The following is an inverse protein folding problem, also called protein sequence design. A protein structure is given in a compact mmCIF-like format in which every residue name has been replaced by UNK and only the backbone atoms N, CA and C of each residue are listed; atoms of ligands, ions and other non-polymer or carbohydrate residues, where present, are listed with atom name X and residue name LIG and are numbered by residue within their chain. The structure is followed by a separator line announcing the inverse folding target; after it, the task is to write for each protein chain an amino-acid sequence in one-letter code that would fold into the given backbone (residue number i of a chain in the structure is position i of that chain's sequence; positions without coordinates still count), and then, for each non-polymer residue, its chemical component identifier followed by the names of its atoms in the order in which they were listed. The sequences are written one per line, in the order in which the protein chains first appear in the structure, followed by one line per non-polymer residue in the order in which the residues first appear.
data_IF_775902347504
#
_entry.id   IF_775902347504
#
_cell.length_a   1.000
_cell.length_b   1.000
_cell.length_c   1.000
_cell.angle_alpha   90.00
_cell.angle_beta   90.00
_cell.angle_gamma   90.00
#
_symmetry.space_group_name_H-M   'P 1'
#
loop_
_entity.id
_entity.type
_entity.pdbx_description
1 polymer ?
#
# COMPACT_ATOMS: atom_id res chain seq x y z
N UNK A 1 24.86 68.12 -14.66
CA UNK A 1 24.61 66.68 -15.00
C UNK A 1 24.95 65.39 -14.24
N UNK A 2 24.04 64.99 -13.50
CA UNK A 2 23.73 64.25 -12.56
C UNK A 2 23.32 63.01 -13.18
N UNK A 3 24.28 61.99 -13.35
CA UNK A 3 24.01 60.45 -13.52
C UNK A 3 23.12 59.82 -13.11
N UNK A 4 22.28 59.05 -13.55
CA UNK A 4 21.10 58.64 -12.68
C UNK A 4 21.37 56.91 -13.42
N UNK A 5 21.62 55.71 -12.38
CA UNK A 5 22.19 54.72 -12.67
C UNK A 5 20.58 53.94 -12.09
N UNK A 6 20.02 53.42 -13.13
CA UNK A 6 18.98 52.07 -12.98
C UNK A 6 19.71 50.78 -12.34
N UNK A 7 19.08 50.35 -11.05
CA UNK A 7 19.61 48.79 -11.08
C UNK A 7 18.48 48.30 -11.08
N UNK A 8 18.70 47.11 -12.61
CA UNK A 8 17.52 46.40 -12.77
C UNK A 8 17.88 45.17 -11.80
N UNK A 9 17.00 44.54 -11.07
CA UNK A 9 16.96 43.47 -10.25
C UNK A 9 16.88 42.14 -11.10
N UNK A 10 17.36 41.00 -10.91
CA UNK A 10 17.55 39.93 -11.60
C UNK A 10 17.00 39.07 -10.38
N UNK A 11 15.61 38.61 -11.16
CA UNK A 11 14.56 37.71 -10.03
C UNK A 11 15.59 36.32 -10.80
N UNK A 12 15.73 35.49 -10.23
CA UNK A 12 16.50 34.25 -10.02
C UNK A 12 14.86 33.20 -10.07
N UNK A 13 14.74 32.57 -10.70
CA UNK A 13 13.12 31.80 -10.85
C UNK A 13 13.91 30.26 -10.92
N UNK A 14 14.36 30.02 -9.64
CA UNK A 14 14.22 28.62 -9.36
C UNK A 14 13.36 27.46 -9.74
N UNK A 15 14.06 26.86 -10.80
CA UNK A 15 13.49 25.47 -11.56
C UNK A 15 13.70 24.99 -10.12
N UNK A 16 12.29 24.41 -9.98
CA UNK A 16 12.28 23.21 -9.38
C UNK A 16 11.72 21.98 -10.42
N UNK A 17 13.35 21.27 -10.30
CA UNK A 17 13.18 20.00 -11.07
C UNK A 17 12.44 18.65 -10.33
N UNK A 18 11.07 18.54 -10.53
CA UNK A 18 10.19 17.67 -10.14
C UNK A 18 10.61 16.09 -10.49
N UNK A 19 11.53 15.37 -9.43
CA UNK A 19 11.92 13.95 -9.82
C UNK A 19 10.81 13.37 -9.92
N UNK A 20 9.90 12.56 -11.01
CA UNK A 20 8.97 12.00 -10.88
C UNK A 20 9.52 10.47 -10.55
N UNK A 21 9.89 10.02 -9.94
CA UNK A 21 10.06 8.71 -9.40
C UNK A 21 8.90 7.92 -10.51
N UNK A 22 9.63 6.95 -10.85
CA UNK A 22 8.44 5.86 -11.80
C UNK A 22 8.31 5.18 -11.21
N UNK A 23 8.57 4.84 -10.08
CA UNK A 23 7.92 3.50 -8.83
C UNK A 23 7.70 3.90 -7.70
N UNK A 24 7.30 3.54 -6.39
CA UNK A 24 7.11 3.75 -5.55
C UNK A 24 6.55 2.88 -4.25
N UNK A 25 5.51 3.63 -2.65
CA UNK A 25 5.13 2.57 -2.26
C UNK A 25 4.68 3.90 -0.87
N UNK A 26 4.22 2.90 0.23
CA UNK A 26 3.64 4.06 1.31
C UNK A 26 5.19 4.79 1.37
N UNK A 27 4.77 5.85 1.88
CA UNK A 27 5.70 6.73 2.47
C UNK A 27 5.15 7.47 4.26
N UNK A 28 3.68 7.31 4.14
CA UNK A 28 2.96 7.91 5.30
C UNK A 28 1.60 7.00 5.45
N UNK A 29 0.87 7.26 6.73
CA UNK A 29 -0.49 6.84 7.59
C UNK A 29 -0.79 8.18 8.09
N UNK A 30 -1.64 8.38 7.82
CA UNK A 30 -2.58 9.63 8.64
C UNK A 30 -3.92 8.19 9.59
N UNK A 31 -3.56 8.27 10.73
CA UNK A 31 -4.48 7.70 11.75
C UNK A 31 -5.23 8.83 12.69
N UNK A 32 -6.51 9.09 13.35
CA UNK A 32 -7.02 9.63 14.19
C UNK A 32 -6.39 11.13 14.22
N UNK A 33 -6.20 11.39 12.71
CA UNK A 33 -5.38 13.10 12.81
C UNK A 33 -4.22 13.22 12.65
N UNK A 34 -3.56 11.62 13.34
CA UNK A 34 -2.15 11.76 13.29
C UNK A 34 -1.43 11.45 12.24
N UNK A 35 -0.39 11.89 11.99
CA UNK A 35 0.04 11.50 10.51
C UNK A 35 1.58 10.57 11.05
N UNK A 36 1.87 9.50 10.78
CA UNK A 36 2.73 8.36 10.95
C UNK A 36 3.69 8.51 9.60
N UNK A 37 4.80 8.69 10.09
CA UNK A 37 6.06 8.60 8.68
C UNK A 37 6.06 7.13 8.75
N UNK A 38 6.49 6.99 7.19
CA UNK A 38 6.74 5.45 6.95
C UNK A 38 8.08 5.44 7.43
N UNK A 39 8.64 3.96 6.97
CA UNK A 39 10.18 4.02 6.83
C UNK A 39 10.64 4.39 5.50
N UNK A 40 11.64 5.24 5.28
CA UNK A 40 12.66 6.03 4.12
C UNK A 40 13.30 4.57 3.29
N UNK A 41 12.92 4.54 2.14
CA UNK A 41 13.62 3.07 1.36
C UNK A 41 14.91 3.81 0.82
N UNK A 42 15.39 2.78 0.68
CA UNK A 42 17.07 3.47 0.02
C UNK A 42 18.23 4.02 1.22
N UNK A 43 17.69 4.44 2.30
CA UNK A 43 18.55 4.75 3.51
C UNK A 43 18.64 3.55 4.48
N UNK A 44 19.41 3.40 5.29
CA UNK A 44 20.00 2.38 5.90
C UNK A 44 19.07 2.47 7.12
N UNK A 45 18.18 1.03 7.96
CA UNK A 45 17.11 1.14 8.69
C UNK A 45 18.43 1.87 10.12
N UNK A 46 18.94 1.58 10.41
CA UNK A 46 19.72 2.24 11.84
C UNK A 46 19.50 3.43 12.16
N UNK A 47 18.31 3.63 13.09
CA UNK A 47 18.09 5.09 13.35
C UNK A 47 16.63 5.62 12.84
N UNK A 48 15.95 5.03 12.47
CA UNK A 48 14.91 5.13 11.62
C UNK A 48 13.62 4.60 13.01
N UNK A 49 12.64 5.23 12.89
CA UNK A 49 11.50 4.71 13.53
C UNK A 49 10.68 5.22 13.27
N UNK A 50 9.37 4.08 12.88
CA UNK A 50 8.10 3.65 11.73
C UNK A 50 7.41 2.64 12.28
N UNK A 51 6.01 3.08 12.51
CA UNK A 51 4.96 1.90 12.46
C UNK A 51 5.34 1.02 10.95
N UNK A 52 5.90 1.77 10.18
CA UNK A 52 5.53 0.64 8.85
C UNK A 52 7.07 -0.77 9.06
N UNK A 53 7.26 -1.63 8.48
CA UNK A 53 8.29 -2.47 8.55
C UNK A 53 9.17 -1.93 7.58
N UNK A 54 10.23 -2.45 7.20
CA UNK A 54 11.37 -2.06 6.61
C UNK A 54 11.01 -2.45 5.19
N UNK A 55 10.99 -1.49 4.17
CA UNK A 55 11.03 -1.76 2.51
C UNK A 55 12.09 -0.98 2.01
N UNK A 56 13.04 -1.28 0.95
CA UNK A 56 14.28 -1.18 0.96
C UNK A 56 14.96 -0.25 -0.55
N UNK A 57 13.33 -0.77 -1.16
CA UNK A 57 13.56 -0.15 -2.61
C UNK A 57 11.74 0.07 -3.20
N UNK A 58 11.85 0.98 -4.12
CA UNK A 58 10.41 1.45 -4.94
C UNK A 58 10.39 0.09 -6.26
N UNK A 59 11.39 -0.62 -6.38
CA UNK A 59 11.40 -1.60 -7.25
C UNK A 59 9.92 -2.53 -7.15
N UNK A 60 9.05 -3.42 -8.14
CA UNK A 60 8.02 -4.00 -7.61
C UNK A 60 8.51 -5.69 -6.93
N UNK A 61 7.49 -6.01 -6.35
CA UNK A 61 7.68 -7.88 -6.71
C UNK A 61 7.02 -8.19 -7.63
N UNK A 62 7.96 -9.59 -8.58
CA UNK A 62 7.08 -9.33 -10.03
C UNK A 62 6.77 -11.06 -10.00
N UNK A 63 7.07 -12.04 -8.81
CA UNK A 63 7.25 -12.96 -8.20
C UNK A 63 6.02 -13.07 -7.39
N UNK A 64 4.45 -13.66 -8.01
CA UNK A 64 3.10 -13.93 -6.98
C UNK A 64 3.41 -14.99 -5.87
N UNK A 65 4.70 -15.86 -5.73
CA UNK A 65 5.31 -16.38 -4.59
C UNK A 65 6.53 -16.35 -4.10
N UNK A 66 6.73 -15.03 -4.37
CA UNK A 66 8.05 -14.22 -3.92
C UNK A 66 7.74 -14.77 -2.05
N UNK A 67 8.79 -15.45 -1.20
CA UNK A 67 8.92 -14.87 0.35
C UNK A 67 8.83 -13.81 1.11
N UNK A 68 9.09 -12.30 -0.05
CA UNK A 68 9.27 -11.04 0.89
C UNK A 68 7.95 -10.02 0.39
N UNK A 69 6.63 -10.97 -0.65
CA UNK A 69 4.84 -10.68 -0.91
C UNK A 69 4.38 -10.24 0.30
N UNK A 70 4.80 -10.83 1.87
CA UNK A 70 4.33 -10.01 3.06
C UNK A 70 4.38 -8.29 3.26
N UNK A 71 5.38 -8.09 3.14
CA UNK A 71 5.57 -6.76 3.17
C UNK A 71 6.74 -6.63 2.95
N UNK A 72 7.00 -6.35 1.54
CA UNK A 72 8.06 -6.34 1.07
C UNK A 72 9.68 -6.44 0.92
N UNK A 73 10.66 -6.51 0.49
CA UNK A 73 12.11 -6.73 0.62
C UNK A 73 12.72 -5.28 1.89
N UNK A 74 13.34 -5.90 2.47
CA UNK A 74 13.66 -7.13 3.13
C UNK A 74 11.95 -7.40 4.45
N UNK A 75 11.28 -6.22 4.33
CA UNK A 75 9.89 -6.75 5.62
C UNK A 75 10.42 -7.20 6.98
N UNK A 76 11.90 -6.58 7.53
CA UNK A 76 11.93 -6.41 8.71
C UNK A 76 11.30 -5.32 9.99
N UNK A 77 11.42 -6.14 10.86
CA UNK A 77 10.97 -5.42 12.18
C UNK A 77 12.30 -4.41 12.42
N UNK A 78 12.38 -3.32 12.27
CA UNK A 78 12.75 -1.98 12.80
C UNK A 78 13.18 -2.25 14.33
N UNK A 79 12.74 -3.69 15.59
CA UNK A 79 13.02 -3.96 16.47
C UNK A 79 13.09 -2.66 17.39
N UNK A 80 13.95 -1.90 18.26
CA UNK A 80 13.70 -1.23 19.10
C UNK A 80 12.92 0.21 18.61
N UNK A 81 13.29 0.65 16.97
CA UNK A 81 12.73 1.47 16.46
C UNK A 81 11.38 0.96 15.76
N UNK A 82 10.93 -0.20 16.18
CA UNK A 82 9.89 -0.63 15.64
C UNK A 82 8.80 0.37 16.44
N UNK A 83 7.54 0.59 15.77
CA UNK A 83 6.38 1.53 16.28
C UNK A 83 4.79 0.43 16.23
N UNK A 84 3.83 1.20 16.91
CA UNK A 84 2.79 0.40 16.58
C UNK A 84 1.54 2.02 16.54
N UNK A 85 0.91 1.73 15.50
CA UNK A 85 -0.25 2.97 16.18
C UNK A 85 -1.57 2.29 16.68
N UNK A 86 -2.26 3.41 17.95
CA UNK A 86 -3.40 2.72 18.43
C UNK A 86 -4.69 3.53 17.62
N UNK A 87 -5.40 2.60 17.34
CA UNK A 87 -6.74 2.85 16.43
C UNK A 87 -7.58 1.90 16.91
N UNK A 88 -8.78 3.11 17.08
CA UNK A 88 -10.07 2.04 17.65
C UNK A 88 -10.54 1.10 16.08
N UNK A 89 -11.59 0.14 16.21
CA UNK A 89 -12.17 -0.31 15.35
C UNK A 89 -12.97 0.19 14.99
N UNK A 90 -13.40 0.59 13.67
CA UNK A 90 -14.42 1.25 12.57
C UNK A 90 -13.63 2.74 12.55
N UNK A 91 -12.19 2.89 13.24
CA UNK A 91 -11.74 4.16 12.68
C UNK A 91 -11.42 3.76 11.02
N UNK A 92 -10.85 4.87 10.13
CA UNK A 92 -10.12 5.17 8.57
C UNK A 92 -8.58 5.41 9.15
N UNK A 93 -8.01 4.57 8.23
CA UNK A 93 -6.70 4.80 8.02
C UNK A 93 -5.84 5.56 6.64
N UNK A 94 -5.65 6.44 6.21
CA UNK A 94 -5.48 6.90 5.04
C UNK A 94 -3.58 6.43 5.04
N UNK A 95 -3.65 6.15 3.56
CA UNK A 95 -2.23 5.47 3.39
C UNK A 95 -1.93 6.58 2.09
N UNK A 96 -0.70 7.52 2.84
CA UNK A 96 -0.13 8.29 1.36
C UNK A 96 1.18 7.28 0.35
N UNK A 97 1.04 7.54 -0.45
CA UNK A 97 2.26 7.10 -1.47
C UNK A 97 3.02 7.95 -1.70
N UNK A 98 4.43 8.16 -2.93
CA UNK A 98 4.31 9.05 -3.22
C UNK A 98 3.70 9.78 -4.47
N UNK A 99 4.28 10.03 -5.39
CA UNK A 99 3.71 10.70 -6.35
C UNK A 99 3.45 9.42 -7.52
N UNK A 100 2.50 8.84 -7.22
CA UNK A 100 2.41 7.50 -7.89
C UNK A 100 2.02 7.36 -9.55
N UNK A 101 2.87 6.68 -10.01
CA UNK A 101 3.06 7.18 -11.69
C UNK A 101 1.78 5.58 -12.36
N UNK A 102 1.74 4.79 -11.69
CA UNK A 102 1.05 3.62 -12.55
C UNK A 102 -0.62 3.80 -12.30
N UNK A 103 -1.21 3.77 -13.05
CA UNK A 103 -3.00 4.97 -12.87
C UNK A 103 -3.80 3.25 -13.49
N UNK A 104 -3.21 2.05 -13.80
CA UNK A 104 -3.54 0.63 -14.49
C UNK A 104 -3.65 -0.46 -13.18
N UNK A 105 -4.67 -0.75 -12.38
CA UNK A 105 -4.53 -2.16 -11.73
C UNK A 105 -5.45 -2.08 -10.20
N UNK A 106 -5.71 -2.89 -9.34
CA UNK A 106 -6.55 -2.87 -8.50
C UNK A 106 -5.31 -2.11 -7.02
N UNK A 107 -6.20 -1.82 -6.38
CA UNK A 107 -5.85 -1.10 -4.38
C UNK A 107 -6.38 -2.87 -4.06
N UNK A 108 -5.81 -3.53 -2.93
CA UNK A 108 -6.10 -4.30 -2.10
C UNK A 108 -5.82 -3.69 -0.39
N UNK A 109 -6.00 -3.77 0.60
CA UNK A 109 -5.86 -3.67 1.95
C UNK A 109 -6.08 -4.85 2.78
N UNK A 110 -4.93 -5.50 3.71
CA UNK A 110 -5.53 -6.76 4.20
C UNK A 110 -4.73 -6.43 5.82
N UNK A 111 -5.33 -7.57 6.88
CA UNK A 111 -5.32 -7.16 7.98
C UNK A 111 -4.46 -8.68 8.25
N UNK A 112 -3.75 -8.98 9.86
CA UNK A 112 -3.55 -9.83 9.86
C UNK A 112 -3.42 -9.82 11.48
N UNK A 113 -3.71 -10.65 11.95
CA UNK A 113 -3.33 -10.62 14.00
C UNK A 113 -2.24 -10.93 14.22
N UNK A 114 -1.40 -10.80 15.12
CA UNK A 114 0.03 -10.47 15.23
C UNK A 114 0.29 -11.81 16.03
N UNK A 115 -1.20 -12.54 17.09
CA UNK A 115 -1.15 -13.24 17.81
C UNK A 115 -0.12 -12.75 19.11
N UNK A 116 -0.05 -11.59 19.53
CA UNK A 116 0.99 -11.21 20.17
C UNK A 116 1.36 -9.92 19.90
N UNK A 117 2.77 -8.74 20.36
CA UNK A 117 3.77 -8.10 19.59
C UNK A 117 3.82 -8.25 18.76
N UNK A 118 3.36 -7.25 16.93
CA UNK A 118 3.75 -6.83 15.78
C UNK A 118 4.81 -7.36 15.72
N UNK A 119 5.71 -6.69 16.32
CA UNK A 119 7.38 -6.23 16.74
C UNK A 119 7.79 -8.17 16.44
N UNK A 120 7.47 -8.36 16.91
CA UNK A 120 7.84 -10.13 16.85
C UNK A 120 7.40 -11.17 15.92
N UNK A 121 6.70 -10.65 15.20
CA UNK A 121 5.55 -11.58 14.53
C UNK A 121 6.37 -11.60 12.73
N UNK A 122 6.26 -12.59 12.45
CA UNK A 122 6.75 -13.09 10.66
C UNK A 122 5.86 -12.71 9.54
N UNK A 123 6.24 -11.79 8.98
CA UNK A 123 4.94 -11.40 8.39
C UNK A 123 4.18 -12.97 7.53
N UNK A 124 5.35 -13.73 6.99
CA UNK A 124 4.57 -14.69 6.01
C UNK A 124 4.19 -16.00 7.17
N UNK A 125 4.29 -16.21 8.35
CA UNK A 125 3.54 -16.78 9.16
C UNK A 125 2.18 -16.34 9.67
N UNK A 126 1.67 -15.05 9.25
CA UNK A 126 0.54 -14.62 9.50
C UNK A 126 -0.65 -14.87 8.92
N UNK A 127 -1.82 -15.44 9.19
CA UNK A 127 -3.28 -15.23 8.65
C UNK A 127 -3.69 -14.10 7.88
N UNK A 128 -3.74 -13.96 7.10
CA UNK A 128 -4.13 -12.53 6.45
C UNK A 128 -5.56 -12.60 5.89
N UNK A 129 -6.42 -11.34 6.23
CA UNK A 129 -7.38 -11.32 5.58
C UNK A 129 -7.69 -10.07 4.62
N UNK A 130 -8.65 -9.66 3.87
CA UNK A 130 -9.09 -8.72 2.66
C UNK A 130 -9.97 -7.60 3.88
N UNK A 131 -9.96 -6.20 3.95
CA UNK A 131 -10.43 -5.54 4.64
C UNK A 131 -11.11 -4.62 3.32
N UNK A 132 -10.17 -4.33 2.49
CA UNK A 132 -10.93 -3.46 1.50
C UNK A 132 -10.06 -3.83 0.07
N UNK A 133 -10.90 -3.57 -0.97
CA UNK A 133 -10.47 -3.74 -2.02
C UNK A 133 -11.18 -2.69 -3.86
N UNK A 134 -10.70 -2.28 -4.51
CA UNK A 134 -10.99 -1.55 -5.48
C UNK A 134 -10.18 -1.79 -6.99
N UNK A 135 -10.61 -2.36 -8.22
CA UNK A 135 -10.27 -2.91 -9.34
C UNK A 135 -10.65 -2.19 -10.21
N UNK A 136 -11.23 -2.74 -11.59
CA UNK A 136 -11.83 -1.72 -12.48
C UNK A 136 -13.28 -1.00 -11.84
N UNK A 137 -13.03 0.53 -11.89
CA UNK A 137 -14.14 1.02 -11.26
C UNK A 137 -15.46 1.05 -12.58
N UNK A 138 -15.08 1.85 -13.46
CA UNK A 138 -15.94 1.79 -14.76
C UNK A 138 -14.67 1.51 -15.95
N UNK A 139 -15.72 1.46 -16.91
CA UNK A 139 -14.71 1.30 -18.39
C UNK A 139 -14.51 -0.15 -18.98
N UNK A 140 -13.75 0.11 -19.66
CA UNK A 140 -12.91 -1.27 -20.05
C UNK A 140 -11.45 -1.58 -19.60
N UNK A 141 -10.48 -2.70 -20.18
CA UNK A 141 -9.30 -2.41 -19.55
C UNK A 141 -8.04 -1.30 -19.95
N UNK A 142 -8.35 -0.99 -21.39
CA UNK A 142 -7.44 0.47 -22.07
C UNK A 142 -7.80 1.80 -21.50
N UNK A 143 -8.55 1.63 -21.36
CA UNK A 143 -9.54 3.22 -21.26
C UNK A 143 -10.50 3.35 -19.78
N UNK A 144 -10.28 2.45 -19.09
CA UNK A 144 -11.42 2.56 -17.61
C UNK A 144 -10.30 3.35 -16.89
N UNK A 145 -11.76 3.54 -15.77
CA UNK A 145 -10.61 3.72 -14.44
C UNK A 145 -10.68 2.99 -13.37
N UNK A 146 -9.41 2.83 -13.06
CA UNK A 146 -8.87 1.88 -12.28
C UNK A 146 -8.75 2.44 -10.83
N UNK A 147 -8.55 1.50 -9.75
CA UNK A 147 -8.18 1.73 -8.37
C UNK A 147 -7.19 2.67 -8.60
N UNK A 148 -6.42 2.34 -8.93
CA UNK A 148 -4.80 2.94 -9.21
C UNK A 148 -4.94 4.74 -9.37
N UNK A 149 -5.75 4.59 -10.33
CA UNK A 149 -6.07 6.33 -11.35
C UNK A 149 -6.59 6.64 -10.34
N UNK A 150 -7.88 5.99 -9.54
CA UNK A 150 -8.42 7.18 -8.43
C UNK A 150 -7.78 7.22 -7.36
N UNK A 151 -6.78 6.43 -7.17
CA UNK A 151 -5.62 6.48 -5.94
C UNK A 151 -5.22 7.54 -6.65
N UNK A 152 -4.18 8.32 -7.63
CA UNK A 152 -3.43 9.16 -8.39
C UNK A 152 -4.22 10.47 -8.05
N UNK A 153 -5.21 10.47 -8.85
CA UNK A 153 -6.85 11.44 -8.64
C UNK A 153 -6.95 12.13 -6.69
N UNK A 154 -7.05 11.71 -6.23
CA UNK A 154 -7.14 11.71 -4.66
C UNK A 154 -5.69 11.85 -3.88
N UNK A 155 -4.17 12.26 -4.77
CA UNK A 155 -3.94 13.05 -4.43
C UNK A 155 -2.27 12.01 -3.64
N UNK A 156 -2.57 10.58 -4.59
CA UNK A 156 -2.02 9.31 -4.15
C UNK A 156 -2.32 8.81 -2.94
N UNK A 157 -3.61 9.17 -2.70
CA UNK A 157 -3.72 8.35 -1.16
C UNK A 157 -5.07 7.39 -1.04
N UNK A 158 -4.81 6.54 -0.26
CA UNK A 158 -6.54 5.33 0.07
C UNK A 158 -6.66 5.66 1.37
N UNK A 159 -8.04 5.27 1.35
CA UNK A 159 -8.23 5.86 2.54
C UNK A 159 -9.03 4.10 2.93
N UNK A 160 -8.82 3.18 4.21
CA UNK A 160 -9.46 1.82 4.47
C UNK A 160 -10.15 2.04 5.63
N UNK A 161 -11.06 1.49 6.17
CA UNK A 161 -11.89 1.77 7.28
C UNK A 161 -11.74 0.20 8.15
N UNK A 162 -10.95 -0.17 9.56
CA UNK A 162 -11.14 -1.18 10.22
C UNK A 162 -11.96 -1.37 10.43
N UNK A 163 -12.66 -2.55 9.81
CA UNK A 163 -14.11 -3.69 10.69
C UNK A 163 -14.34 -2.95 11.49
N UNK A 164 -15.32 -2.60 11.77
CA UNK A 164 -15.95 -2.11 13.26
C UNK A 164 -16.29 -3.08 14.50
N UNK A 165 -16.54 -4.70 13.92
CA UNK A 165 -16.59 -5.79 14.85
C UNK A 165 -15.34 -6.28 15.51
N UNK A 166 -14.58 -6.08 14.33
CA UNK A 166 -12.92 -6.62 14.48
C UNK A 166 -12.70 -6.54 16.26
N UNK A 167 -12.10 -7.78 16.95
CA UNK A 167 -12.29 -7.89 18.34
C UNK A 167 -10.41 -7.30 18.28
N UNK A 168 -10.22 -6.41 19.43
CA UNK A 168 -8.93 -5.72 19.47
C UNK A 168 -8.02 -6.87 19.86
N UNK A 169 -6.62 -6.12 19.43
CA UNK A 169 -5.44 -6.71 19.39
C UNK A 169 -4.43 -6.12 18.71
N UNK A 170 -3.23 -6.79 18.27
CA UNK A 170 -2.02 -6.09 17.41
C UNK A 170 -2.23 -6.64 16.26
N UNK A 171 -2.42 -6.12 15.34
CA UNK A 171 -2.59 -6.08 13.76
C UNK A 171 -1.34 -5.56 12.82
N UNK A 172 -0.88 -6.49 12.12
CA UNK A 172 -0.27 -5.72 10.73
C UNK A 172 -1.43 -5.50 9.58
N UNK A 173 -1.41 -4.57 9.21
CA UNK A 173 -2.21 -3.23 8.35
C UNK A 173 -1.05 -4.02 6.88
N UNK A 174 -2.02 -4.13 5.57
CA UNK A 174 -0.71 -4.23 4.43
C UNK A 174 -1.64 -3.75 3.67
N UNK A 175 -1.13 -2.35 2.79
CA UNK A 175 -1.48 -1.88 2.07
C UNK A 175 -0.73 -2.75 0.33
N UNK A 176 -1.15 -3.11 -0.90
CA UNK A 176 -1.10 -3.45 -1.87
C UNK A 176 -1.55 -2.62 -2.73
N UNK A 177 -0.24 -2.23 -3.84
CA UNK A 177 -1.16 -1.63 -5.48
C UNK A 177 -0.34 -2.82 -5.84
N UNK A 178 -1.32 -3.54 -7.13
CA UNK A 178 -0.90 -4.66 -8.07
C UNK A 178 -0.81 -3.61 -9.71
N UNK A 179 0.20 -3.42 -10.29
CA UNK A 179 0.07 -2.74 -11.47
C UNK A 179 0.22 -3.58 -12.44
N UNK A 180 -0.43 -3.95 -13.35
CA UNK A 180 -0.51 -4.71 -14.52
C UNK A 180 -0.71 -4.20 -15.79
N UNK A 181 -0.10 -3.11 -16.11
CA UNK A 181 0.68 -1.82 -17.37
C UNK A 181 0.95 -2.80 -17.95
N UNK A 182 1.95 -3.89 -17.82
CA UNK A 182 2.78 -5.14 -18.51
C UNK A 182 1.91 -6.19 -18.50
N UNK A 183 2.27 -6.44 -19.62
CA UNK A 183 1.65 -7.61 -19.81
C UNK A 183 1.85 -8.67 -19.62
N UNK A 184 1.19 -9.59 -19.18
CA UNK A 184 1.97 -10.98 -18.01
C UNK A 184 3.36 -10.84 -17.51
N UNK A 185 3.61 -9.20 -16.56
CA UNK A 185 4.09 -8.97 -15.64
C UNK A 185 4.00 -8.14 -14.86
N UNK A 186 2.87 -9.04 -13.38
CA UNK A 186 2.72 -8.56 -12.21
C UNK A 186 3.68 -7.91 -11.46
N UNK A 187 3.15 -6.45 -11.18
CA UNK A 187 3.86 -5.75 -10.36
C UNK A 187 4.00 -5.42 -8.87
N UNK A 188 3.54 -6.22 -8.14
CA UNK A 188 3.20 -5.63 -6.56
C UNK A 188 3.96 -5.00 -5.65
N UNK A 189 3.46 -4.30 -4.78
CA UNK A 189 3.84 -3.35 -4.05
C UNK A 189 3.36 -3.17 -2.65
N UNK A 190 3.55 -4.32 -1.79
CA UNK A 190 3.30 -4.02 -0.57
C UNK A 190 3.97 -3.79 0.76
N UNK A 191 3.32 -2.82 1.32
CA UNK A 191 3.53 -2.37 2.41
C UNK A 191 2.87 -2.32 3.63
N UNK A 192 3.59 -3.00 4.84
CA UNK A 192 2.91 -3.57 6.00
C UNK A 192 3.24 -2.43 7.26
N UNK A 193 1.93 -1.93 8.32
CA UNK A 193 2.23 -1.01 9.28
C UNK A 193 1.41 -1.80 10.69
N UNK A 194 2.16 -1.69 11.66
CA UNK A 194 1.74 -2.65 13.02
C UNK A 194 0.66 -1.14 13.74
N UNK A 195 -0.49 -1.94 13.98
CA UNK A 195 -1.78 -0.84 14.98
C UNK A 195 -1.88 -2.07 16.17
N UNK A 196 -2.42 -1.40 16.65
CA UNK A 196 -2.82 -1.39 17.96
C UNK A 196 -4.03 -1.33 17.79
N UNK A 197 -5.15 -2.27 17.68
CA UNK A 197 -6.71 -1.89 17.63
C UNK A 197 -7.40 -2.39 18.81
N UNK A 198 -8.18 -1.22 19.20
CA UNK A 198 -9.00 -0.95 20.28
C UNK A 198 -10.51 -0.81 19.97
N UNK A 199 -11.08 -1.20 21.30
CA UNK A 199 -12.60 -0.79 20.79
C UNK A 199 -13.10 -2.51 21.72
N UNK A 200 -14.77 -2.91 21.63
CA UNK A 200 -15.36 -3.87 22.44
C UNK A 200 -15.46 -4.93 20.79
N UNK A 201 -15.29 -4.87 19.55
CA UNK A 201 -15.26 -5.97 19.02
C UNK A 201 -15.45 -7.17 19.38
N UNK A 202 -15.89 -8.04 18.75
CA UNK A 202 -15.80 -9.64 19.09
C UNK A 202 -15.09 -10.42 17.79
N UNK A 203 -15.59 -10.30 16.79
CA UNK A 203 -15.64 -10.92 15.43
C UNK A 203 -14.02 -10.89 15.15
N UNK A 204 -13.47 -12.04 14.42
CA UNK A 204 -12.72 -12.41 13.57
C UNK A 204 -12.59 -13.36 12.53
N UNK A 205 -12.26 -13.17 11.15
CA UNK A 205 -12.34 -13.91 10.00
C UNK A 205 -11.92 -15.02 10.47
N UNK A 206 -12.52 -16.38 9.34
CA UNK A 206 -11.67 -17.74 9.23
C UNK A 206 -12.21 -18.05 8.10
N UNK A 207 -12.17 -19.30 7.74
CA UNK A 207 -12.20 -19.95 6.97
C UNK A 207 -11.71 -19.34 5.64
N UNK A 208 -12.30 -18.95 4.79
CA UNK A 208 -12.28 -18.88 3.15
C UNK A 208 -11.90 -17.16 3.28
N UNK A 209 -12.07 -16.30 4.13
CA UNK A 209 -11.37 -15.12 4.65
C UNK A 209 -9.88 -15.27 4.73
N UNK A 210 -9.45 -16.24 4.90
CA UNK A 210 -7.93 -16.35 5.78
C UNK A 210 -6.83 -16.69 4.73
N UNK A 211 -6.06 -16.50 4.48
CA UNK A 211 -5.00 -17.15 3.35
C UNK A 211 -3.68 -16.76 3.90
N UNK A 212 -2.21 -16.81 2.97
CA UNK A 212 -0.64 -16.53 3.69
C UNK A 212 -0.24 -15.72 1.91
N UNK A 213 0.84 -14.77 2.81
CA UNK A 213 1.23 -14.58 1.69
C UNK A 213 3.31 -15.19 2.10
N UNK A 214 3.79 -15.63 0.72
CA UNK A 214 2.85 -16.05 -0.05
C UNK A 214 1.71 -17.13 0.03
N UNK A 215 1.40 -17.22 -1.51
CA UNK A 215 0.20 -18.38 -1.11
C UNK A 215 -1.82 -18.01 -1.76
N UNK A 216 -1.54 -16.67 -1.23
CA UNK A 216 -3.03 -16.00 -1.62
C UNK A 216 -2.94 -15.97 -3.56
N UNK A 217 -2.27 -16.01 -4.19
CA UNK A 217 -1.85 -15.04 -5.24
C UNK A 217 -1.56 -16.28 -6.05
N UNK A 218 -0.92 -16.91 -7.14
CA UNK A 218 -1.20 -17.68 -8.48
C UNK A 218 -0.88 -17.02 -9.46
N UNK A 219 0.09 -17.67 -9.96
CA UNK A 219 0.52 -16.68 -11.75
C UNK A 219 -0.89 -17.25 -12.37
N UNK A 220 -1.54 -18.06 -12.34
CA UNK A 220 -2.82 -18.46 -13.27
C UNK A 220 -3.95 -17.31 -12.45
N UNK A 221 -4.07 -17.21 -11.69
CA UNK A 221 -4.97 -16.50 -11.71
C UNK A 221 -5.72 -15.46 -12.33
N UNK A 222 -6.90 -15.50 -12.86
CA UNK A 222 -7.13 -14.44 -13.85
C UNK A 222 -6.90 -12.65 -14.22
N UNK A 223 -6.72 -12.25 -12.88
CA UNK A 223 -6.09 -10.88 -12.90
C UNK A 223 -4.59 -10.38 -12.39
N UNK A 224 -3.83 -11.84 -11.94
CA UNK A 224 -2.37 -11.42 -11.97
C UNK A 224 -1.37 -11.60 -12.83
N UNK A 225 -1.30 -12.42 -14.23
CA UNK A 225 -0.59 -12.71 -14.62
C UNK A 225 -1.82 -12.50 -16.24
N UNK A 226 -1.99 -10.77 -16.70
CA UNK A 226 -2.93 -10.82 -17.67
C UNK A 226 -2.22 -9.64 -18.58
N UNK A 227 -2.54 -10.17 -19.77
CA UNK A 227 -2.88 -9.00 -20.86
C UNK A 227 -3.81 -7.90 -21.37
N UNK A 228 -3.63 -7.16 -21.06
CA UNK A 228 -4.96 -5.79 -20.95
C UNK A 228 -5.27 -5.53 -21.99
N UNK A 229 -3.96 -5.41 -22.78
CA UNK A 229 -4.38 -4.63 -24.28
C UNK A 229 -4.59 -5.49 -25.10
N UNK A 230 -4.82 -7.53 -24.72
CA UNK A 230 -5.41 -8.76 -25.58
C UNK A 230 -6.84 -8.34 -25.42
N UNK A 231 -7.11 -7.99 -24.96
CA UNK A 231 -8.77 -7.50 -24.13
C UNK A 231 -9.00 -6.58 -23.87
N UNK A 232 -8.83 -5.31 -24.87
CA UNK A 232 -9.34 -4.20 -24.54
C UNK A 232 -11.08 -4.11 -23.84
N UNK A 233 -11.66 -4.46 -24.77
CA UNK A 233 -13.29 -4.92 -24.78
C UNK A 233 -13.58 -5.08 -23.21
N UNK A 234 -12.51 -5.61 -22.44
CA UNK A 234 -12.79 -6.53 -21.23
C UNK A 234 -13.66 -5.24 -20.48
N UNK A 235 -14.47 -5.75 -19.47
CA UNK A 235 -14.86 -4.87 -18.24
C UNK A 235 -15.16 -5.48 -17.00
N UNK A 236 -14.49 -6.46 -16.71
CA UNK A 236 -14.34 -7.22 -16.04
C UNK A 236 -13.60 -7.89 -15.18
N UNK A 237 -12.54 -7.58 -14.05
CA UNK A 237 -11.80 -7.53 -13.75
C UNK A 237 -12.02 -8.09 -12.13
N UNK A 238 -10.90 -9.38 -12.26
CA UNK A 238 -11.14 -10.21 -11.01
C UNK A 238 -10.09 -10.00 -10.15
N UNK A 239 -10.08 -9.23 -9.11
CA UNK A 239 -9.14 -8.82 -8.12
C UNK A 239 -8.46 -10.25 -7.49
N UNK A 240 -7.23 -10.76 -7.49
CA UNK A 240 -6.99 -11.38 -6.62
C UNK A 240 -6.94 -11.76 -5.30
N UNK A 241 -6.93 -12.68 -4.61
CA UNK A 241 -6.74 -13.06 -3.18
C UNK A 241 -8.57 -13.81 -2.45
N UNK A 242 -8.63 -13.47 -1.56
CA UNK A 242 -9.54 -14.10 -1.12
C UNK A 242 -10.89 -12.71 -0.87
N UNK A 243 -12.45 -12.79 -0.95
CA UNK A 243 -13.41 -12.29 -0.56
C UNK A 243 -12.96 -10.95 0.58
N UNK A 244 -13.73 -9.89 0.36
CA UNK A 244 -13.32 -9.00 1.32
C UNK A 244 -14.21 -9.12 2.88
N UNK A 245 -13.89 -9.29 4.14
CA UNK A 245 -14.06 -9.60 5.45
C UNK A 245 -14.88 -8.26 5.87
N UNK A 246 -15.72 -7.97 6.20
CA UNK A 246 -16.49 -6.43 6.37
C UNK A 246 -16.66 -6.62 7.69
N UNK A 247 -16.52 -7.75 8.62
CA UNK A 247 -16.93 -7.55 10.31
C UNK A 247 -17.94 -8.46 10.59
#
# INVERSE_FOLDING_TARGET
MRSIKLLTPLVLAALQASQVAAHGGVLSYTINGVTFQGFKSYNTPAGQTSIQREWDTYDPITDPTSASLPCNINGASLGAGQQSATVPAGSSVLAQWNDWPHAIGPVMVYMANCNGACTNADPSSLSWFKIDEAGLLSGNYDSGEWAQGKLIDDGSTWTTTIPASLAPGEYMLRHELLAIHTSNQPQFYPECAQLIVTGSGTAQPSGSFLVKFPGAYKASDPGVTIDIYAHPDATNYTIPGPSVWRG
#
